data_IF_519236154333
#
_entry.id   IF_519236154333
#
_cell.length_a   1.000
_cell.length_b   1.000
_cell.length_c   1.000
_cell.angle_alpha   90.00
_cell.angle_beta   90.00
_cell.angle_gamma   90.00
#
_symmetry.space_group_name_H-M   'P 1'
#
loop_
_entity.id
_entity.type
_entity.pdbx_description
1 polymer ?
#
# COMPACT_ATOMS: atom_id res chain seq x y z
N UNK A 1 -15.71 -34.38 1.22
CA UNK A 1 -14.42 -33.56 0.11
C UNK A 1 -14.88 -32.19 0.51
N UNK A 2 -13.87 -31.84 1.03
CA UNK A 2 -13.95 -30.04 1.43
C UNK A 2 -13.65 -29.10 0.11
N UNK A 3 -14.75 -28.82 -0.13
CA UNK A 3 -14.50 -27.28 -1.31
C UNK A 3 -13.48 -26.93 -0.25
N UNK A 4 -12.41 -26.20 -0.67
CA UNK A 4 -11.27 -25.12 -0.62
C UNK A 4 -12.26 -23.92 -0.94
N UNK A 5 -12.79 -23.49 0.04
CA UNK A 5 -13.39 -22.09 0.05
C UNK A 5 -12.57 -21.27 -0.49
N UNK A 6 -12.23 -20.46 -1.71
CA UNK A 6 -11.24 -19.55 -1.71
C UNK A 6 -11.73 -18.34 -0.46
N UNK A 7 -10.55 -18.35 0.06
CA UNK A 7 -10.46 -17.29 1.08
C UNK A 7 -11.13 -15.82 0.99
N UNK A 8 -11.87 -15.44 1.55
CA UNK A 8 -12.99 -14.14 1.86
C UNK A 8 -11.69 -13.35 1.73
N UNK A 9 -12.07 -12.53 0.54
CA UNK A 9 -11.12 -11.14 0.23
C UNK A 9 -11.40 -10.01 0.72
N UNK A 10 -12.11 -10.15 1.92
CA UNK A 10 -12.34 -9.28 3.24
C UNK A 10 -11.15 -9.65 3.95
N UNK A 11 -10.64 -10.68 3.90
CA UNK A 11 -9.68 -10.77 5.13
C UNK A 11 -8.70 -10.12 5.07
N UNK A 12 -7.73 -9.45 3.87
CA UNK A 12 -6.76 -8.80 3.83
C UNK A 12 -7.25 -7.15 3.63
N UNK A 13 -8.67 -6.88 3.57
CA UNK A 13 -9.37 -5.62 3.79
C UNK A 13 -9.19 -4.88 5.51
N UNK A 14 -8.74 -5.50 6.20
CA UNK A 14 -9.00 -5.16 7.76
C UNK A 14 -8.29 -3.99 8.38
N UNK A 15 -7.55 -3.10 7.50
CA UNK A 15 -6.83 -1.95 7.77
C UNK A 15 -7.80 -0.99 7.99
N UNK A 16 -8.73 -1.12 6.28
CA UNK A 16 -9.96 -0.20 6.02
C UNK A 16 -11.10 -0.59 7.13
N UNK A 17 -11.42 -1.64 6.96
CA UNK A 17 -12.39 -2.28 8.11
C UNK A 17 -11.99 -1.78 9.46
N UNK A 18 -10.83 -1.53 10.18
CA UNK A 18 -10.68 -0.88 11.31
C UNK A 18 -10.44 0.22 11.36
N UNK A 19 -10.20 1.21 10.49
CA UNK A 19 -10.39 2.76 10.46
C UNK A 19 -11.48 3.67 10.02
N UNK A 20 -12.60 2.80 9.38
CA UNK A 20 -13.51 3.08 8.98
C UNK A 20 -15.08 2.47 9.55
N UNK A 21 -14.43 1.84 10.66
CA UNK A 21 -15.76 0.61 11.49
C UNK A 21 -17.04 0.18 10.35
N UNK A 22 -16.34 -0.56 9.43
CA UNK A 22 -17.55 -0.70 7.96
C UNK A 22 -17.16 -1.80 7.66
N UNK A 23 -18.10 -2.00 6.47
CA UNK A 23 -17.78 -3.46 5.26
C UNK A 23 -16.61 -2.70 4.21
N UNK A 24 -15.43 -3.06 4.50
CA UNK A 24 -14.61 -2.85 3.65
C UNK A 24 -14.97 -2.07 1.87
N UNK A 25 -15.49 -3.75 1.53
CA UNK A 25 -16.05 -3.62 0.21
C UNK A 25 -16.97 -2.15 -0.65
N UNK A 26 -17.54 -1.83 0.96
CA UNK A 26 -18.39 -0.74 1.04
C UNK A 26 -18.22 0.64 0.59
N UNK A 27 -16.55 0.65 0.91
CA UNK A 27 -15.88 2.38 0.81
C UNK A 27 -15.72 2.45 -0.44
N UNK A 28 -15.85 3.83 -0.43
CA UNK A 28 -15.11 4.61 -1.95
C UNK A 28 -13.69 4.77 -1.68
N UNK A 29 -12.55 3.89 -2.55
CA UNK A 29 -11.57 4.05 -2.37
C UNK A 29 -10.37 5.19 -2.53
N UNK A 30 -11.46 6.23 -3.53
CA UNK A 30 -11.31 7.51 -4.21
C UNK A 30 -11.21 8.50 -2.49
N UNK A 31 -12.27 8.34 -1.90
CA UNK A 31 -12.56 9.03 -0.74
C UNK A 31 -11.39 8.73 0.11
N UNK A 32 -11.12 7.25 0.42
CA UNK A 32 -9.96 6.95 1.51
C UNK A 32 -8.49 7.19 1.09
N UNK A 33 -8.44 7.44 -0.30
CA UNK A 33 -6.75 7.91 -0.54
C UNK A 33 -6.92 9.65 -0.15
N UNK A 34 -8.41 10.47 -1.16
CA UNK A 34 -8.13 11.32 -0.39
C UNK A 34 -8.01 11.93 1.26
N UNK A 35 -9.03 11.38 1.72
CA UNK A 35 -7.97 11.80 3.16
C UNK A 35 -6.86 11.03 3.43
N UNK A 36 -6.08 10.11 3.25
CA UNK A 36 -4.97 9.86 3.44
C UNK A 36 -4.01 10.74 2.76
N UNK A 37 -3.92 11.07 1.38
CA UNK A 37 -3.27 12.74 0.91
C UNK A 37 -3.91 14.13 1.50
N UNK A 38 -4.93 14.26 1.85
CA UNK A 38 -5.11 15.66 2.43
C UNK A 38 -4.80 15.72 4.41
N UNK A 39 -4.57 14.76 4.54
CA UNK A 39 -3.45 15.21 5.68
C UNK A 39 -1.84 15.11 5.89
N UNK A 40 -1.28 14.05 4.36
CA UNK A 40 -0.06 13.91 4.76
C UNK A 40 0.18 13.76 2.74
N UNK A 41 0.84 15.28 2.75
CA UNK A 41 0.73 15.93 1.08
C UNK A 41 1.92 14.32 0.63
N UNK A 42 2.15 14.40 -1.03
CA UNK A 42 2.93 13.77 -1.35
C UNK A 42 4.59 13.25 -1.18
N UNK A 43 4.51 14.41 -1.15
CA UNK A 43 5.81 15.13 -0.88
C UNK A 43 6.60 14.66 0.49
N UNK A 44 5.67 14.97 1.92
CA UNK A 44 5.66 14.47 2.91
C UNK A 44 5.67 12.75 3.17
N UNK A 45 4.67 12.04 2.45
CA UNK A 45 4.70 10.37 2.28
C UNK A 45 5.83 9.97 1.85
N UNK A 46 6.28 10.80 0.89
CA UNK A 46 7.89 10.45 0.01
C UNK A 46 9.07 10.45 1.09
N UNK A 47 9.05 11.61 1.89
CA UNK A 47 10.24 11.27 3.31
C UNK A 47 9.73 10.42 4.06
N UNK A 48 8.42 10.41 4.47
CA UNK A 48 8.06 9.64 5.57
C UNK A 48 8.56 8.40 4.73
N UNK A 49 8.51 7.52 3.66
CA UNK A 49 8.33 6.31 2.57
C UNK A 49 10.25 6.10 3.32
N UNK A 50 11.09 7.53 2.74
CA UNK A 50 12.56 7.13 2.75
C UNK A 50 12.96 6.97 4.10
N UNK A 51 12.14 7.50 5.24
CA UNK A 51 12.93 7.28 6.81
C UNK A 51 12.55 5.97 7.17
N UNK A 52 10.84 5.24 6.74
CA UNK A 52 10.58 4.08 6.76
C UNK A 52 11.74 3.53 6.45
N UNK A 53 12.38 3.27 5.08
CA UNK A 53 12.86 1.82 4.27
C UNK A 53 14.42 1.87 5.07
N UNK A 54 14.52 3.40 5.71
CA UNK A 54 16.37 3.21 6.14
C UNK A 54 15.96 3.10 7.46
N UNK A 55 15.22 2.94 8.33
CA UNK A 55 14.78 2.46 9.87
C UNK A 55 14.79 0.97 9.21
N UNK A 56 14.05 0.05 8.31
CA UNK A 56 14.00 -0.90 8.08
C UNK A 56 14.93 -1.45 7.68
N UNK A 57 16.47 -1.11 6.97
CA UNK A 57 17.58 -1.57 6.22
C UNK A 57 18.86 -1.56 7.60
N UNK A 58 18.26 -0.53 8.68
CA UNK A 58 19.34 -0.22 9.88
C UNK A 58 19.71 -1.65 10.67
N UNK A 59 20.63 -2.33 10.73
CA UNK A 59 20.70 -3.38 11.60
C UNK A 59 20.84 -3.12 13.03
N UNK A 60 19.96 -1.53 13.24
CA UNK A 60 19.91 -1.34 14.59
C UNK A 60 18.71 -0.07 14.96
N UNK A 61 18.34 -0.08 15.89
CA UNK A 61 17.55 1.09 15.80
C UNK A 61 17.74 2.04 15.45
N UNK A 62 17.44 2.82 14.41
CA UNK A 62 17.94 4.12 13.49
C UNK A 62 16.29 4.44 13.39
N UNK A 63 15.34 5.41 14.46
CA UNK A 63 14.80 6.62 13.90
C UNK A 63 14.80 7.85 13.65
N UNK A 64 15.53 8.33 13.37
CA UNK A 64 16.25 9.98 13.17
C UNK A 64 15.94 10.50 14.03
N UNK A 65 14.62 10.84 13.40
CA UNK A 65 13.67 12.13 13.83
C UNK A 65 12.69 11.79 14.53
N UNK A 66 12.17 10.63 14.60
CA UNK A 66 10.93 10.11 14.80
C UNK A 66 10.95 8.42 15.75
N UNK A 67 9.70 8.82 16.09
CA UNK A 67 9.23 7.59 17.96
C UNK A 67 8.94 6.43 16.57
N UNK A 68 9.25 5.35 17.18
CA UNK A 68 8.88 3.78 16.82
C UNK A 68 7.20 3.68 16.42
N UNK A 69 6.67 4.69 17.59
CA UNK A 69 5.58 4.68 17.45
C UNK A 69 4.63 5.78 16.00
N UNK A 70 5.44 6.40 15.38
CA UNK A 70 5.97 7.25 14.43
C UNK A 70 5.35 6.09 13.12
N UNK A 71 7.05 5.51 13.29
CA UNK A 71 7.03 4.63 12.23
C UNK A 71 5.81 3.15 12.13
N UNK A 72 5.14 3.31 13.23
CA UNK A 72 4.33 1.99 13.15
C UNK A 72 2.73 2.80 12.46
N UNK A 73 2.63 3.82 13.07
CA UNK A 73 1.43 4.32 12.33
C UNK A 73 1.28 4.59 10.89
N UNK A 74 2.86 5.28 10.03
CA UNK A 74 3.19 5.24 8.74
C UNK A 74 2.66 3.94 8.12
N UNK A 75 3.46 2.90 8.55
CA UNK A 75 3.13 1.49 8.05
C UNK A 75 1.51 1.29 7.82
N UNK A 76 0.91 1.40 9.08
CA UNK A 76 -0.82 0.99 8.96
C UNK A 76 -0.97 1.99 8.04
N UNK A 77 -0.71 3.62 7.41
CA UNK A 77 -1.16 4.49 6.60
C UNK A 77 -0.72 3.92 4.82
N UNK A 78 0.25 2.87 5.45
CA UNK A 78 0.90 2.76 4.15
C UNK A 78 -0.29 1.80 3.60
N UNK A 79 -0.38 0.41 4.72
CA UNK A 79 -1.36 -0.89 4.05
C UNK A 79 -2.77 -0.38 3.93
N UNK A 80 -3.51 1.17 4.67
CA UNK A 80 -4.65 1.45 3.97
C UNK A 80 -4.47 1.90 2.75
N UNK A 81 -3.50 2.58 2.56
CA UNK A 81 -3.08 2.72 1.23
C UNK A 81 -3.26 1.54 -0.13
N UNK A 82 -2.41 0.77 0.54
CA UNK A 82 -2.51 -0.64 -0.75
C UNK A 82 -3.78 -1.01 -0.30
N UNK A 83 -4.76 -1.41 0.22
CA UNK A 83 -5.85 -1.97 0.33
C UNK A 83 -6.88 -1.18 -0.41
N UNK A 84 -6.97 0.22 -0.08
CA UNK A 84 -8.04 1.30 -0.88
C UNK A 84 -7.04 0.67 -2.99
N UNK A 85 -6.56 1.23 -2.99
CA UNK A 85 -6.07 0.80 -4.07
C UNK A 85 -5.77 -0.52 -4.70
N UNK A 86 -6.12 -1.72 -3.86
CA UNK A 86 -6.81 -2.94 -4.34
C UNK A 86 -8.42 -2.93 -4.61
N UNK A 87 -9.09 -1.79 -4.09
CA UNK A 87 -10.24 -1.99 -4.02
C UNK A 87 -10.56 -1.12 -5.55
N UNK A 88 -9.71 0.34 -5.61
CA UNK A 88 -9.91 1.05 -7.37
C UNK A 88 -9.93 -0.43 -8.23
N UNK A 89 -9.04 -1.46 -8.34
CA UNK A 89 -9.11 -2.16 -9.05
C UNK A 89 -10.47 -3.26 -9.10
N UNK A 90 -11.15 -3.40 -8.02
CA UNK A 90 -12.16 -4.11 -7.63
C UNK A 90 -13.62 -3.15 -8.45
N UNK A 91 -13.73 -1.97 -8.14
CA UNK A 91 -14.23 -0.52 -8.54
C UNK A 91 -13.99 -0.68 -10.04
N UNK A 92 -12.89 -0.57 -10.78
CA UNK A 92 -12.21 -0.44 -12.66
C UNK A 92 -12.81 -1.71 -12.98
N UNK A 93 -12.44 -2.79 -12.34
CA UNK A 93 -12.81 -3.95 -13.43
C UNK A 93 -13.94 -4.32 -14.05
N UNK A 94 -15.05 -3.01 -13.96
CA UNK A 94 -16.19 -3.04 -14.63
C UNK A 94 -15.89 -1.55 -15.86
N UNK A 95 -15.20 -1.14 -16.03
CA UNK A 95 -14.47 -0.32 -16.94
C UNK A 95 -13.35 -0.65 -17.84
N UNK A 96 -14.16 -1.33 -19.44
CA UNK A 96 -13.54 -1.90 -20.24
C UNK A 96 -12.07 -1.95 -20.58
N UNK A 97 -11.43 -2.87 -21.26
CA UNK A 97 -10.04 -3.35 -21.57
C UNK A 97 -9.19 -1.88 -22.16
N UNK A 98 -8.63 -1.55 -22.32
CA UNK A 98 -7.94 -0.10 -22.65
C UNK A 98 -7.31 -0.74 -23.93
N UNK A 99 -6.92 0.44 -24.62
CA UNK A 99 -5.91 -0.42 -25.87
C UNK A 99 -4.62 -0.11 -26.23
N UNK A 100 -4.20 -1.20 -26.41
CA UNK A 100 -2.03 -1.29 -26.08
C UNK A 100 -1.45 0.25 -26.50
N UNK A 101 -1.75 1.76 -26.61
CA UNK A 101 -1.16 3.00 -26.42
C UNK A 101 -1.80 3.76 -25.36
N UNK A 102 -2.24 3.32 -24.31
CA UNK A 102 -2.22 4.31 -23.67
C UNK A 102 -0.86 5.30 -22.68
N UNK A 103 -1.19 6.28 -22.04
CA UNK A 103 -0.25 6.52 -21.58
C UNK A 103 -0.07 5.99 -20.37
N UNK A 104 0.76 5.65 -19.68
CA UNK A 104 0.69 4.61 -17.89
C UNK A 104 -0.26 5.53 -17.05
N UNK A 105 -1.69 5.26 -16.61
CA UNK A 105 -2.56 5.64 -16.32
C UNK A 105 -2.31 5.35 -14.75
N UNK A 106 -2.53 6.67 -14.03
CA UNK A 106 -2.49 5.28 -12.33
C UNK A 106 -3.12 4.33 -12.14
N UNK A 107 -4.10 3.80 -12.29
CA UNK A 107 -4.93 2.27 -12.58
C UNK A 107 -3.95 1.55 -13.08
N UNK A 108 -3.21 1.55 -14.55
CA UNK A 108 -2.63 0.80 -14.92
C UNK A 108 -1.46 0.54 -13.81
N UNK A 109 -0.81 1.59 -13.06
CA UNK A 109 0.58 1.43 -12.42
C UNK A 109 0.05 0.40 -11.46
N UNK A 110 -1.09 0.96 -10.38
CA UNK A 110 -1.72 -0.28 -9.42
C UNK A 110 -1.60 -1.48 -10.20
N UNK A 111 -2.50 -2.05 -11.75
CA UNK A 111 -2.40 -2.88 -12.08
C UNK A 111 -1.01 -3.62 -11.67
N UNK A 112 0.20 -3.10 -12.50
CA UNK A 112 1.25 -3.87 -12.35
C UNK A 112 1.37 -3.84 -11.48
N UNK A 113 1.24 -3.22 -9.81
CA UNK A 113 1.71 -3.60 -8.46
C UNK A 113 1.16 -4.81 -8.07
N UNK A 114 -0.09 -5.21 -8.24
CA UNK A 114 -0.77 -6.32 -8.04
C UNK A 114 -0.73 -7.49 -9.10
N UNK A 115 0.23 -7.28 -10.22
CA UNK A 115 1.14 -8.37 -11.02
C UNK A 115 2.08 -8.67 -10.40
N UNK A 116 3.18 -7.47 -9.38
CA UNK A 116 4.24 -8.20 -9.39
C UNK A 116 3.98 -9.16 -7.90
N UNK A 117 3.20 -8.53 -7.16
CA UNK A 117 2.73 -9.42 -5.81
C UNK A 117 0.95 -8.99 -5.43
N UNK A 118 0.56 -10.14 -4.99
CA UNK A 118 -0.97 -10.14 -4.95
C UNK A 118 -1.31 -9.58 -3.29
N UNK A 119 -2.69 -8.92 -3.17
CA UNK A 119 -2.88 -8.05 -1.20
C UNK A 119 -1.90 -8.56 -0.15
N UNK A 120 -2.11 -9.87 -0.14
CA UNK A 120 -1.67 -10.61 0.42
C UNK A 120 0.26 -10.36 0.85
N UNK A 121 0.11 -10.77 -0.41
CA UNK A 121 1.66 -10.56 -0.31
C UNK A 121 2.41 -9.27 -0.27
N UNK A 122 1.94 -8.20 -0.57
CA UNK A 122 2.81 -6.89 -0.13
C UNK A 122 2.12 -6.44 1.22
N UNK A 123 0.79 -7.21 1.79
CA UNK A 123 1.09 -7.04 3.56
C UNK A 123 1.59 -7.60 4.62
N UNK A 124 2.24 -9.40 3.58
CA UNK A 124 2.97 -9.54 4.56
C UNK A 124 4.90 -8.95 4.11
N UNK A 125 5.26 -8.30 2.94
CA UNK A 125 5.93 -7.43 2.80
C UNK A 125 5.89 -6.17 3.70
N UNK A 126 5.19 -5.36 3.61
CA UNK A 126 4.82 -4.17 5.03
C UNK A 126 5.21 -4.60 5.85
N UNK A 127 4.54 -5.99 6.56
CA UNK A 127 5.15 -6.46 8.11
C UNK A 127 6.19 -7.03 8.09
N UNK A 128 6.93 -7.37 7.34
CA UNK A 128 8.57 -7.53 7.46
C UNK A 128 9.09 -6.00 7.43
N UNK A 129 8.78 -5.28 6.26
CA UNK A 129 9.62 -3.89 6.74
C UNK A 129 9.31 -3.22 7.92
N UNK A 130 8.55 -3.09 8.14
CA UNK A 130 7.57 -2.55 9.74
C UNK A 130 7.93 -3.70 10.78
N UNK A 131 8.70 -4.91 10.66
CA UNK A 131 9.38 -5.58 11.60
C UNK A 131 10.66 -4.99 11.87
N UNK A 132 11.59 -4.76 10.48
CA UNK A 132 13.06 -4.41 10.73
C UNK A 132 12.90 -3.58 11.34
N UNK A 133 12.19 -2.32 10.91
CA UNK A 133 12.25 -0.56 11.19
C UNK A 133 11.86 -0.65 12.96
N UNK A 134 11.22 -2.14 13.63
CA UNK A 134 10.78 -1.69 14.95
C UNK A 134 11.79 -2.38 15.61
N UNK A 135 12.39 -3.31 15.00
CA UNK A 135 13.40 -4.31 15.74
C UNK A 135 15.23 -3.61 15.48
N UNK A 136 15.81 -4.47 16.48
CA UNK A 136 17.10 -4.08 16.27
C UNK A 136 17.77 -5.29 14.81
N UNK A 137 17.03 -5.42 13.83
CA UNK A 137 17.49 -6.33 13.06
C UNK A 137 17.16 -6.05 11.39
N UNK A 138 17.87 -6.10 10.55
CA UNK A 138 17.71 -5.36 9.39
C UNK A 138 16.66 -6.50 8.64
N UNK A 139 15.65 -5.75 7.84
CA UNK A 139 14.90 -6.29 6.63
C UNK A 139 16.03 -7.25 5.82
N UNK A 140 16.65 -6.75 5.84
CA UNK A 140 17.85 -7.44 4.98
C UNK A 140 17.95 -9.36 5.46
N UNK A 141 18.11 -8.94 6.80
CA UNK A 141 17.61 -10.82 7.77
C UNK A 141 16.73 -11.29 7.50
N UNK A 142 15.62 -11.18 7.11
CA UNK A 142 14.16 -11.09 6.91
C UNK A 142 13.62 -11.89 5.48
N UNK A 143 14.09 -10.67 4.75
CA UNK A 143 13.88 -10.97 3.33
C UNK A 143 15.10 -10.73 2.44
N UNK A 144 14.73 -11.76 1.40
CA UNK A 144 15.56 -11.71 0.23
C UNK A 144 16.13 -10.60 -0.36
N UNK A 145 17.88 -10.63 -0.69
CA UNK A 145 18.27 -9.21 -1.39
C UNK A 145 17.62 -9.04 -2.86
N UNK A 146 17.40 -9.66 -3.17
CA UNK A 146 16.70 -9.42 -4.96
C UNK A 146 15.05 -8.99 -4.65
N UNK A 147 14.43 -8.87 -3.28
CA UNK A 147 13.31 -8.25 -3.07
C UNK A 147 13.23 -7.00 -2.33
N UNK A 148 14.18 -6.68 -2.07
CA UNK A 148 14.72 -5.57 -0.97
C UNK A 148 14.32 -3.75 -1.98
N UNK A 149 14.91 -4.25 -3.23
CA UNK A 149 14.91 -3.10 -4.37
C UNK A 149 13.30 -2.81 -4.74
N UNK A 150 13.06 -3.64 -4.96
CA UNK A 150 11.41 -4.09 -5.88
C UNK A 150 10.66 -3.65 -4.85
N UNK A 151 10.78 -3.82 -3.85
CA UNK A 151 9.74 -3.13 -2.61
C UNK A 151 9.52 -1.82 -2.53
N UNK A 152 10.76 -1.27 -2.49
CA UNK A 152 11.18 0.27 -2.93
C UNK A 152 10.74 0.93 -4.13
N UNK A 153 10.55 0.48 -4.95
CA UNK A 153 10.24 0.68 -6.47
C UNK A 153 9.07 0.70 -6.81
N UNK A 154 8.28 -0.41 -6.16
CA UNK A 154 7.12 -0.71 -6.32
C UNK A 154 5.81 0.40 -5.52
N UNK A 155 6.36 0.70 -4.35
CA UNK A 155 5.70 1.18 -3.32
C UNK A 155 5.43 2.51 -3.61
N UNK A 156 7.12 3.19 -4.10
CA UNK A 156 7.57 4.52 -4.71
C UNK A 156 6.15 5.31 -5.78
N UNK A 157 6.13 4.65 -6.79
CA UNK A 157 4.95 4.55 -8.12
C UNK A 157 3.95 3.79 -7.28
N UNK A 158 3.39 3.24 -6.34
CA UNK A 158 2.03 3.60 -5.62
C UNK A 158 1.57 4.87 -5.24
N UNK A 159 2.91 5.13 -4.47
CA UNK A 159 2.38 6.07 -3.76
C UNK A 159 2.00 7.22 -5.00
N UNK A 160 2.67 7.42 -5.75
CA UNK A 160 2.20 8.65 -7.10
C UNK A 160 0.80 8.40 -7.96
N UNK A 161 0.88 6.87 -7.91
CA UNK A 161 -0.55 6.74 -8.54
C UNK A 161 -1.93 7.23 -7.57
N UNK A 162 -1.70 6.58 -6.35
CA UNK A 162 -2.69 6.72 -5.59
C UNK A 162 -3.23 8.05 -5.15
N UNK A 163 -2.14 8.84 -5.21
CA UNK A 163 -1.95 10.24 -5.31
C UNK A 163 -3.04 10.86 -6.15
N UNK A 164 -2.19 10.62 -7.31
CA UNK A 164 -3.06 11.05 -8.94
C UNK A 164 -4.05 10.62 -8.96
N UNK A 165 -5.23 9.68 -8.54
CA UNK A 165 -5.94 9.11 -7.79
C UNK A 165 -6.67 9.81 -6.92
N UNK A 166 -6.30 10.24 -5.95
CA UNK A 166 -6.60 10.74 -4.59
C UNK A 166 -7.40 12.32 -5.60
N UNK A 167 -6.71 13.00 -6.22
CA UNK A 167 -7.25 13.94 -6.77
C UNK A 167 -8.28 13.51 -8.23
N UNK A 168 -8.73 12.54 -8.33
CA UNK A 168 -10.24 12.49 -9.57
C UNK A 168 -11.13 13.19 -8.45
N UNK A 169 -11.68 13.84 -9.31
CA UNK A 169 -13.56 13.95 -9.22
C UNK A 169 -14.16 12.69 -8.42
N UNK A 170 -14.65 12.55 -7.40
CA UNK A 170 -16.06 11.33 -7.11
C UNK A 170 -16.80 11.07 -8.86
N UNK A 171 -16.55 10.06 -9.24
CA UNK A 171 -17.46 9.37 -10.57
C UNK A 171 -18.49 9.22 -9.78
N UNK A 172 -19.68 10.23 -9.76
CA UNK A 172 -20.59 9.43 -9.61
C UNK A 172 -21.27 8.11 -10.55
N UNK A 173 -21.16 6.98 -9.75
CA UNK A 173 -21.66 5.99 -10.61
C UNK A 173 -23.04 5.75 -10.17
#
# INVERSE_FOLDING_TARGET
>A
MSTSSAPDKRYFLNRLALEHDCDPLSLDPYWVLQQLFTDTPLEEMQELFSDFCEAAIAPVYNWKTKSPGSLLRFSEELEQMVEACFLVLAWVKHEKRASKKTPETPVHVIRKFFKAKNLQGWKHWLHSWTTGGLSACSVAEIVEPEDLLPFVQHMEKLLIAAEALSREPEKKV
#
